data_IF_703775535281
#
_entry.id   IF_703775535281
#
_cell.length_a   1.000
_cell.length_b   1.000
_cell.length_c   1.000
_cell.angle_alpha   90.00
_cell.angle_beta   90.00
_cell.angle_gamma   90.00
#
_symmetry.space_group_name_H-M   'P 1'
#
loop_
_entity.id
_entity.type
_entity.pdbx_description
1 polymer ?
#
# COMPACT_ATOMS: atom_id res chain seq x y z
N UNK A 1 -13.70 -18.17 9.26
CA UNK A 1 -12.58 -18.13 8.35
C UNK A 1 -12.34 -18.28 7.15
N UNK A 2 -13.32 -18.99 6.72
CA UNK A 2 -12.87 -19.55 6.02
C UNK A 2 -13.69 -18.66 4.29
N UNK A 3 -14.57 -18.02 4.44
CA UNK A 3 -15.15 -16.80 3.41
C UNK A 3 -14.25 -15.89 3.16
N UNK A 4 -13.44 -15.13 4.86
CA UNK A 4 -12.75 -14.71 4.49
C UNK A 4 -11.81 -14.76 3.75
N UNK A 5 -11.09 -15.73 3.97
CA UNK A 5 -9.89 -16.34 3.52
C UNK A 5 -10.12 -16.67 1.92
N UNK A 6 -11.34 -17.34 1.29
CA UNK A 6 -11.97 -17.60 0.30
C UNK A 6 -11.75 -16.20 -0.16
N UNK A 7 -12.16 -14.98 0.06
CA UNK A 7 -12.21 -13.98 -0.85
C UNK A 7 -10.99 -13.14 -1.09
N UNK A 8 -10.23 -13.65 0.11
CA UNK A 8 -9.07 -13.18 0.44
C UNK A 8 -8.01 -13.67 -1.11
N UNK A 9 -7.91 -14.66 -1.31
CA UNK A 9 -7.51 -16.09 -2.07
C UNK A 9 -7.58 -15.75 -3.69
N UNK A 10 -9.03 -15.60 -3.46
CA UNK A 10 -9.32 -15.33 -4.82
C UNK A 10 -9.42 -13.76 -5.29
N UNK A 11 -9.22 -12.67 -4.57
CA UNK A 11 -8.77 -11.69 -5.02
C UNK A 11 -7.47 -11.63 -5.49
N UNK A 12 -6.96 -11.95 -4.62
CA UNK A 12 -5.41 -11.91 -5.15
C UNK A 12 -4.82 -13.03 -5.85
N UNK A 13 -5.51 -13.64 -6.31
CA UNK A 13 -4.91 -14.42 -7.44
C UNK A 13 -5.49 -14.14 -8.75
N UNK A 14 -6.61 -13.15 -8.75
CA UNK A 14 -7.14 -12.14 -9.87
C UNK A 14 -6.35 -11.31 -10.12
N UNK A 15 -5.38 -10.48 -9.15
CA UNK A 15 -4.99 -9.50 -8.85
C UNK A 15 -3.32 -9.82 -9.49
N UNK A 16 -2.75 -11.04 -9.00
CA UNK A 16 -1.83 -11.26 -9.42
C UNK A 16 -1.67 -12.07 -10.84
N UNK A 17 -3.13 -12.65 -11.23
CA UNK A 17 -3.00 -13.13 -12.92
C UNK A 17 -2.69 -11.68 -13.74
N UNK A 18 -3.69 -10.61 -13.31
CA UNK A 18 -3.51 -9.09 -14.08
C UNK A 18 -2.55 -8.31 -14.27
N UNK A 19 -1.48 -8.67 -12.83
CA UNK A 19 -0.29 -8.25 -12.84
C UNK A 19 0.62 -8.96 -13.65
N UNK A 20 0.95 -10.02 -13.72
CA UNK A 20 1.56 -11.07 -14.55
C UNK A 20 1.46 -11.20 -15.81
N UNK A 21 0.15 -11.04 -16.38
CA UNK A 21 -0.17 -10.06 -18.07
C UNK A 21 0.24 -8.80 -17.79
N UNK A 22 0.02 -7.99 -17.15
CA UNK A 22 0.82 -6.49 -17.66
C UNK A 22 2.06 -6.61 -17.27
N UNK A 23 3.07 -7.37 -16.35
CA UNK A 23 4.65 -6.71 -16.41
C UNK A 23 4.77 -7.86 -17.46
N UNK A 24 4.21 -9.24 -17.98
CA UNK A 24 4.26 -9.60 -19.35
C UNK A 24 4.70 -8.75 -20.57
N UNK A 25 3.64 -7.91 -20.89
CA UNK A 25 3.52 -7.39 -21.56
C UNK A 25 4.63 -5.92 -21.72
N UNK A 26 4.30 -5.34 -20.90
CA UNK A 26 5.52 -4.30 -20.25
C UNK A 26 7.13 -4.87 -20.60
N UNK A 27 7.63 -5.86 -19.94
CA UNK A 27 8.88 -6.81 -20.11
C UNK A 27 9.20 -6.61 -22.05
N UNK A 28 8.18 -7.14 -22.64
CA UNK A 28 8.21 -7.35 -24.13
C UNK A 28 9.06 -6.11 -24.61
N UNK A 29 7.67 -5.31 -24.23
CA UNK A 29 7.68 -3.89 -24.64
C UNK A 29 8.91 -3.13 -23.84
N UNK A 30 9.58 -3.23 -23.10
CA UNK A 30 11.10 -2.55 -22.52
C UNK A 30 11.81 -2.93 -23.06
N UNK A 31 11.85 -4.54 -23.65
CA UNK A 31 12.78 -5.37 -24.45
C UNK A 31 12.85 -4.69 -25.63
N UNK A 32 11.58 -4.88 -26.37
CA UNK A 32 11.49 -4.17 -28.02
C UNK A 32 12.13 -2.99 -27.77
N UNK A 33 11.60 -1.91 -27.02
CA UNK A 33 11.72 -0.52 -26.92
C UNK A 33 13.38 0.12 -26.87
N UNK A 34 14.01 -0.71 -25.68
CA UNK A 34 15.12 -0.61 -25.40
C UNK A 34 16.44 -1.40 -25.59
N UNK A 35 16.34 -2.28 -25.75
CA UNK A 35 17.30 -3.80 -26.26
C UNK A 35 17.38 -4.34 -24.90
N UNK A 36 17.95 -3.81 -23.81
CA UNK A 36 17.93 -5.09 -22.73
C UNK A 36 17.88 -4.64 -21.32
N UNK A 37 17.02 -5.23 -20.55
CA UNK A 37 16.54 -4.69 -19.37
C UNK A 37 17.45 -5.30 -18.21
N UNK A 38 17.78 -5.07 -17.44
CA UNK A 38 18.14 -5.66 -16.35
C UNK A 38 16.86 -6.17 -15.22
N UNK A 39 17.49 -7.82 -15.63
CA UNK A 39 16.32 -8.81 -14.97
C UNK A 39 16.14 -8.81 -13.08
N UNK A 40 17.50 -8.17 -12.86
CA UNK A 40 17.25 -8.68 -11.39
C UNK A 40 16.31 -6.69 -11.00
N UNK A 41 16.96 -6.04 -11.47
CA UNK A 41 16.07 -4.52 -11.44
C UNK A 41 14.26 -4.89 -11.66
N UNK A 42 14.26 -5.25 -12.68
CA UNK A 42 12.98 -5.52 -13.65
C UNK A 42 11.92 -6.65 -12.28
N UNK A 43 12.52 -7.80 -11.69
CA UNK A 43 12.04 -8.40 -11.02
C UNK A 43 12.13 -7.60 -9.49
N UNK A 44 12.78 -7.09 -9.05
CA UNK A 44 12.50 -5.85 -7.38
C UNK A 44 11.33 -5.24 -7.97
N UNK A 45 11.27 -4.27 -8.98
CA UNK A 45 10.12 -3.58 -9.47
C UNK A 45 8.97 -4.20 -9.49
N UNK A 46 8.62 -5.50 -9.86
CA UNK A 46 7.17 -6.64 -9.79
C UNK A 46 7.14 -6.72 -8.55
N UNK A 47 8.12 -7.06 -7.64
CA UNK A 47 7.57 -7.76 -6.15
C UNK A 47 6.96 -6.32 -5.72
N UNK A 48 8.26 -5.15 -5.50
CA UNK A 48 7.44 -4.07 -4.64
C UNK A 48 6.49 -3.74 -5.33
N UNK A 49 5.74 -3.55 -7.03
CA UNK A 49 4.70 -3.37 -7.35
C UNK A 49 3.53 -4.45 -6.96
N UNK A 50 3.63 -5.41 -7.21
CA UNK A 50 2.94 -6.65 -6.29
C UNK A 50 2.63 -6.23 -4.95
N UNK A 51 3.46 -6.15 -4.35
CA UNK A 51 2.83 -6.05 -2.95
C UNK A 51 1.96 -4.83 -2.30
N UNK A 52 2.59 -3.94 -3.30
CA UNK A 52 1.35 -2.70 -3.57
C UNK A 52 -0.52 -2.87 -3.82
N UNK A 53 0.11 -3.93 -4.56
CA UNK A 53 -1.60 -4.38 -5.60
C UNK A 53 -2.28 -4.81 -4.01
N UNK A 54 -1.40 -5.69 -3.81
CA UNK A 54 -2.01 -7.14 -2.93
C UNK A 54 -2.42 -6.35 -1.44
N UNK A 55 -1.68 -5.16 -1.25
CA UNK A 55 -1.89 -4.69 -0.15
C UNK A 55 -3.48 -3.52 -0.34
N UNK A 56 -3.01 -2.93 -1.24
CA UNK A 56 -5.14 -2.52 -1.58
C UNK A 56 -5.76 -3.57 -1.82
N UNK A 57 -6.10 -4.54 -2.50
CA UNK A 57 -6.62 -5.88 -2.55
C UNK A 57 -7.05 -6.54 -1.18
N UNK A 58 -6.26 -6.53 0.02
CA UNK A 58 -6.14 -7.02 1.55
C UNK A 58 -7.06 -6.14 2.09
N UNK A 59 -6.91 -4.81 1.93
CA UNK A 59 -7.50 -3.43 2.54
C UNK A 59 -9.01 -3.71 1.92
N UNK A 60 -8.99 -3.66 0.31
CA UNK A 60 -10.47 -3.61 0.22
C UNK A 60 -11.27 -4.88 0.59
N UNK A 61 -10.63 -5.90 0.84
CA UNK A 61 -11.53 -7.00 1.76
C UNK A 61 -11.64 -6.90 3.06
N UNK A 62 -10.61 -6.33 3.72
CA UNK A 62 -11.06 -5.66 5.41
C UNK A 62 -11.78 -4.59 5.08
N UNK A 63 -11.84 -3.82 4.15
CA UNK A 63 -12.86 -2.59 4.84
C UNK A 63 -14.44 -3.30 4.16
N UNK A 64 -14.12 -4.23 3.05
CA UNK A 64 -15.81 -4.57 2.70
C UNK A 64 -16.38 -5.53 4.00
N UNK A 65 -15.23 -6.29 4.95
CA UNK A 65 -16.01 -6.79 6.01
C UNK A 65 -16.45 -6.12 7.13
N UNK A 66 -16.30 -4.66 7.17
CA UNK A 66 -16.94 -3.92 7.76
C UNK A 66 -17.91 -3.17 7.68
N UNK A 67 -18.46 -3.35 6.23
CA UNK A 67 -19.74 -2.82 5.83
C UNK A 67 -20.74 -3.67 5.83
N UNK A 68 -21.61 -3.17 6.36
CA UNK A 68 -22.83 -4.01 6.27
C UNK A 68 -23.75 -3.44 5.04
N UNK A 69 -23.44 -3.20 4.36
CA UNK A 69 -24.25 -2.97 3.00
C UNK A 69 -22.82 -3.06 1.66
N UNK A 70 -23.57 -3.77 0.36
CA UNK A 70 -22.56 -3.43 -0.91
C UNK A 70 -22.44 -2.15 -1.05
N UNK A 71 -23.15 -1.12 -0.68
CA UNK A 71 -22.88 0.50 -1.26
C UNK A 71 -21.69 1.23 0.10
N UNK A 72 -22.01 0.65 1.02
CA UNK A 72 -20.75 1.19 2.26
C UNK A 72 -19.77 0.63 2.01
N UNK A 73 -19.35 -1.23 1.88
CA UNK A 73 -18.22 -1.33 1.41
C UNK A 73 -17.28 -0.61 -0.02
N UNK A 74 -18.21 -0.28 -0.97
CA UNK A 74 -17.75 0.16 -1.84
C UNK A 74 -17.08 1.71 -1.88
N UNK A 75 -18.18 2.29 -0.48
CA UNK A 75 -17.65 3.83 -0.64
C UNK A 75 -16.50 3.96 0.26
N UNK A 76 -16.26 2.77 1.58
CA UNK A 76 -15.25 2.93 2.18
C UNK A 76 -14.09 1.97 1.36
N UNK A 77 -14.13 1.34 0.78
CA UNK A 77 -13.07 1.07 -0.16
C UNK A 77 -12.15 2.14 -1.65
N UNK A 78 -13.46 2.45 -2.22
CA UNK A 78 -13.38 3.81 -2.82
C UNK A 78 -12.38 4.94 -2.29
N UNK A 79 -13.20 5.28 -1.23
CA UNK A 79 -12.56 6.43 0.06
C UNK A 79 -11.39 6.06 0.17
N UNK A 80 -11.13 4.91 1.10
CA UNK A 80 -9.68 4.55 1.09
C UNK A 80 -8.30 4.85 0.02
N UNK A 81 -8.78 4.42 -1.07
CA UNK A 81 -8.25 4.26 -2.50
C UNK A 81 -7.83 5.40 -2.80
N UNK A 82 -8.95 6.43 -2.93
CA UNK A 82 -8.75 8.11 -3.35
C UNK A 82 -8.43 8.64 -1.96
N UNK A 83 -8.47 8.82 -0.77
CA UNK A 83 -8.25 9.34 -0.07
C UNK A 83 -6.66 8.84 0.47
N UNK A 84 -6.42 7.46 0.74
CA UNK A 84 -4.93 6.85 1.07
C UNK A 84 -4.01 6.99 -0.24
N UNK A 85 -4.21 6.84 -1.29
CA UNK A 85 -3.44 6.50 -2.49
C UNK A 85 -3.02 8.00 -3.32
N UNK A 86 -4.70 8.47 -3.80
CA UNK A 86 -4.33 9.83 -4.33
C UNK A 86 -4.23 11.35 -3.96
N UNK A 87 -5.34 11.65 -2.48
CA UNK A 87 -5.58 12.63 -1.92
C UNK A 87 -4.32 12.67 -1.16
N UNK A 88 -3.44 11.59 -0.90
CA UNK A 88 -2.80 12.11 0.33
C UNK A 88 -1.37 12.70 -0.37
N UNK A 89 -1.16 12.43 -1.43
CA UNK A 89 -0.08 12.93 -2.17
C UNK A 89 -0.22 14.23 -2.16
N UNK A 90 -1.48 14.70 -2.22
CA UNK A 90 -1.12 16.86 -1.81
C UNK A 90 -1.57 17.02 -0.36
N UNK A 91 -2.27 15.97 0.37
CA UNK A 91 -2.53 15.96 1.84
C UNK A 91 -1.65 15.98 2.92
N UNK A 92 -0.35 15.00 2.31
CA UNK A 92 0.99 15.02 2.85
C UNK A 92 1.65 15.73 3.72
N UNK A 93 1.54 16.93 3.21
CA UNK A 93 2.27 18.09 3.61
C UNK A 93 1.58 19.10 4.46
N UNK A 94 0.41 19.19 5.09
CA UNK A 94 -0.72 19.28 5.43
C UNK A 94 -0.49 18.67 6.99
N UNK A 95 -0.39 17.54 6.40
CA UNK A 95 -0.20 16.21 7.59
C UNK A 95 1.04 16.47 8.66
N UNK A 96 2.33 16.04 7.42
CA UNK A 96 3.43 16.73 8.40
C UNK A 96 3.77 18.12 8.75
N UNK A 97 2.73 19.24 8.65
CA UNK A 97 3.09 20.41 9.00
C UNK A 97 1.95 20.36 10.52
N UNK A 98 0.99 19.27 10.56
CA UNK A 98 0.14 19.24 12.26
C UNK A 98 1.09 18.99 12.58
N UNK A 99 1.31 17.59 12.02
CA UNK A 99 2.26 16.83 13.24
C UNK A 99 3.50 18.06 13.75
N UNK A 100 4.02 18.66 13.12
CA UNK A 100 5.60 19.23 13.44
C UNK A 100 4.79 20.49 14.60
N UNK A 101 3.70 21.07 14.12
CA UNK A 101 3.12 21.97 14.91
C UNK A 101 2.82 21.56 16.05
N UNK A 102 2.60 20.07 16.52
CA UNK A 102 2.17 19.20 17.87
C UNK A 102 3.46 18.69 18.43
N UNK A 103 4.32 18.18 17.94
CA UNK A 103 5.12 18.18 18.32
C UNK A 103 5.99 19.24 18.91
N UNK A 104 5.80 20.64 18.03
CA UNK A 104 6.54 21.86 18.76
C UNK A 104 6.40 22.29 19.72
N UNK A 105 4.97 22.06 20.04
CA UNK A 105 3.75 22.42 21.08
C UNK A 105 4.73 21.86 22.34
N UNK A 106 5.29 20.89 22.20
CA UNK A 106 6.43 19.87 23.27
C UNK A 106 7.77 19.92 23.25
N UNK A 107 7.91 20.94 22.66
CA UNK A 107 9.11 21.48 22.60
C UNK A 107 10.43 19.97 21.57
N UNK A 108 9.75 19.17 20.66
CA UNK A 108 9.83 18.37 20.09
C UNK A 108 10.09 18.92 18.46
N UNK A 109 10.95 19.03 17.76
CA UNK A 109 11.74 19.50 16.69
C UNK A 109 11.58 18.07 15.72
N UNK A 110 10.35 18.24 14.51
CA UNK A 110 10.64 17.20 13.74
C UNK A 110 11.19 17.49 12.49
N UNK A 111 12.54 16.34 12.31
CA UNK A 111 13.58 16.13 11.41
C UNK A 111 12.99 16.03 10.02
N UNK A 112 13.41 16.62 9.33
CA UNK A 112 12.83 15.90 7.45
C UNK A 112 12.66 14.97 7.27
N UNK A 113 14.23 13.58 8.15
CA UNK A 113 13.77 12.35 8.19
C UNK A 113 12.36 11.61 8.92
N UNK A 114 12.24 12.33 9.96
CA UNK A 114 11.06 12.38 10.87
C UNK A 114 9.85 12.43 9.84
N UNK A 115 9.68 13.30 9.10
CA UNK A 115 8.86 13.79 7.86
C UNK A 115 8.68 12.64 6.90
N UNK A 116 9.58 12.32 6.39
CA UNK A 116 9.36 11.28 5.47
C UNK A 116 8.99 10.33 5.81
N UNK A 117 9.11 9.20 7.26
CA UNK A 117 8.50 8.43 8.04
C UNK A 117 6.96 8.68 8.16
N UNK A 118 6.72 9.79 8.06
CA UNK A 118 5.18 10.21 8.62
C UNK A 118 4.51 10.53 7.12
N UNK A 119 5.45 10.47 5.85
CA UNK A 119 4.51 10.53 4.88
C UNK A 119 4.12 9.02 4.27
N UNK A 120 5.08 8.33 4.83
CA UNK A 120 5.29 6.99 3.87
C UNK A 120 4.42 6.00 4.75
N UNK A 121 3.81 6.40 5.91
CA UNK A 121 2.94 5.76 6.42
C UNK A 121 1.79 5.22 5.32
N UNK A 122 1.36 6.24 4.29
CA UNK A 122 0.62 6.38 3.39
C UNK A 122 0.63 4.84 2.65
N UNK A 123 -0.05 4.46 2.01
CA UNK A 123 0.27 2.86 1.08
C UNK A 123 1.09 3.72 -0.17
N UNK A 124 0.76 4.52 -0.86
CA UNK A 124 1.30 5.02 -1.88
C UNK A 124 2.36 6.13 -1.61
N UNK A 125 2.76 6.30 -0.66
CA UNK A 125 4.28 7.08 -0.69
C UNK A 125 5.11 5.51 -0.17
N UNK A 126 4.23 4.82 1.15
CA UNK A 126 5.10 3.58 0.99
C UNK A 126 5.73 3.16 0.16
N UNK A 127 4.31 2.57 -1.20
CA UNK A 127 5.26 1.87 -2.56
C UNK A 127 6.32 3.08 -3.06
N UNK A 128 5.95 4.64 -3.13
CA UNK A 128 7.07 4.99 -3.62
C UNK A 128 8.35 5.58 -3.09
N UNK A 129 8.74 5.52 -1.76
CA UNK A 129 9.54 5.05 -0.71
C UNK A 129 10.32 3.35 -1.65
N UNK A 130 9.87 2.33 -1.49
CA UNK A 130 9.88 0.96 -1.55
C UNK A 130 10.64 0.70 -3.28
N UNK A 131 9.91 1.66 -3.90
CA UNK A 131 10.76 1.70 -5.41
C UNK A 131 11.69 2.20 -5.19
N UNK A 132 12.58 3.42 -4.40
CA UNK A 132 13.62 3.50 -4.71
C UNK A 132 14.84 2.42 -4.35
N UNK A 133 14.53 1.90 -3.32
CA UNK A 133 15.15 0.02 -3.65
C UNK A 133 15.91 -0.45 -4.75
N UNK A 134 14.47 -0.20 -5.69
CA UNK A 134 14.99 -0.78 -6.81
C UNK A 134 15.46 -0.14 -7.63
N UNK A 135 15.41 0.92 -7.75
CA UNK A 135 15.92 2.28 -8.55
C UNK A 135 17.58 3.30 -8.39
N UNK A 136 17.04 3.10 -6.90
CA UNK A 136 18.28 4.14 -6.53
C UNK A 136 18.62 3.73 -5.26
N UNK A 137 19.55 2.37 -4.71
CA UNK A 137 19.35 1.39 -3.68
C UNK A 137 20.36 2.52 -2.72
N UNK A 138 21.61 2.87 -3.70
CA UNK A 138 22.46 3.75 -2.50
C UNK A 138 21.78 4.76 -2.02
N UNK A 139 20.65 5.60 -2.42
CA UNK A 139 20.09 6.65 -1.52
C UNK A 139 18.94 6.15 -0.85
N UNK A 140 18.32 4.77 -1.56
CA UNK A 140 16.75 5.03 -0.26
C UNK A 140 16.66 4.54 1.06
N UNK A 141 17.94 4.62 1.98
CA UNK A 141 17.66 4.49 3.24
C UNK A 141 16.90 3.95 4.38
N UNK A 142 16.83 4.06 5.18
CA UNK A 142 15.34 3.53 6.71
C UNK A 142 14.01 3.84 5.77
N UNK A 143 13.87 5.09 5.09
CA UNK A 143 12.56 5.53 4.54
C UNK A 143 12.09 4.04 4.07
N UNK A 144 12.58 3.88 2.90
CA UNK A 144 12.28 2.98 1.68
C UNK A 144 11.84 1.65 2.65
N UNK A 145 12.84 0.99 3.65
CA UNK A 145 12.37 -0.02 4.19
C UNK A 145 11.00 -0.40 5.23
N UNK A 146 10.63 1.14 5.80
CA UNK A 146 9.84 1.49 6.37
C UNK A 146 8.36 1.25 5.52
N UNK A 147 8.60 1.89 4.31
CA UNK A 147 7.57 2.22 3.40
C UNK A 147 7.17 0.66 3.35
N UNK A 148 8.17 -0.42 2.90
CA UNK A 148 7.92 -1.88 2.69
C UNK A 148 7.02 -2.16 4.01
N UNK A 149 7.25 -1.73 5.14
CA UNK A 149 6.46 -2.29 6.45
C UNK A 149 5.44 -1.60 6.92
N UNK A 150 5.12 -0.47 6.06
CA UNK A 150 4.03 0.29 5.94
C UNK A 150 2.96 -0.94 5.00
N UNK A 151 3.33 -0.98 3.98
CA UNK A 151 2.51 -1.97 2.89
C UNK A 151 2.02 -2.79 3.44
N UNK A 152 3.08 -3.92 4.10
CA UNK A 152 3.03 -5.04 4.84
C UNK A 152 2.07 -4.80 5.97
N UNK A 153 2.20 -3.72 6.60
CA UNK A 153 1.09 -3.51 7.98
C UNK A 153 -0.47 -3.34 7.80
N UNK A 154 -0.65 -2.67 6.37
CA UNK A 154 -1.87 -2.01 5.56
C UNK A 154 -2.54 -3.23 5.42
N UNK A 155 -1.97 -4.18 4.77
CA UNK A 155 -1.91 -5.22 4.16
C UNK A 155 -2.59 -6.62 5.04
N UNK A 156 -2.39 -6.36 6.33
CA UNK A 156 -2.36 -7.20 7.42
C UNK A 156 -3.64 -6.45 8.64
N UNK A 157 -3.10 -5.77 9.11
CA UNK A 157 -4.04 -5.10 9.91
C UNK A 157 -5.56 -4.93 9.32
N UNK A 158 -5.85 -3.76 8.85
CA UNK A 158 -6.81 -3.71 7.72
C UNK A 158 -7.98 -5.41 7.99
N UNK A 159 -7.64 -6.21 7.26
CA UNK A 159 -8.27 -7.32 6.72
C UNK A 159 -8.61 -7.74 8.49
N UNK A 160 -7.39 -8.10 9.33
CA UNK A 160 -7.63 -8.40 10.91
C UNK A 160 -8.98 -7.71 11.54
N UNK A 161 -8.44 -6.47 11.91
CA UNK A 161 -9.57 -5.35 12.11
C UNK A 161 -11.13 -5.82 11.50
N UNK A 162 -11.22 -6.38 10.18
CA UNK A 162 -12.33 -6.62 9.01
C UNK A 162 -12.87 -8.01 9.91
N UNK A 163 -12.08 -8.84 10.00
CA UNK A 163 -12.13 -10.03 10.30
C UNK A 163 -12.77 -10.55 11.76
N UNK A 164 -11.51 -9.41 12.52
CA UNK A 164 -12.12 -9.88 14.11
C UNK A 164 -14.13 -8.89 14.01
N UNK A 165 -14.35 -7.97 13.43
CA UNK A 165 -15.75 -7.61 13.79
C UNK A 165 -16.66 -8.09 13.31
N UNK A 166 -16.43 -8.76 12.03
CA UNK A 166 -17.46 -9.68 11.57
C UNK A 166 -17.95 -11.10 12.45
N UNK A 167 -16.66 -11.03 13.03
CA UNK A 167 -16.74 -12.81 14.22
C UNK A 167 -17.81 -11.86 15.34
N UNK A 168 -18.06 -10.85 15.62
CA UNK A 168 -18.00 -10.75 17.26
C UNK A 168 -19.58 -10.25 16.30
N UNK A 169 -19.25 -9.89 14.92
CA UNK A 169 -21.40 -9.21 14.76
C UNK A 169 -22.28 -10.66 14.03
N UNK A 170 -21.56 -12.22 14.10
CA UNK A 170 -22.19 -12.93 13.63
C UNK A 170 -22.50 -13.66 15.39
N UNK A 171 -22.37 -13.57 16.44
CA UNK A 171 -22.14 -14.24 17.49
C UNK A 171 -23.16 -13.36 18.91
N UNK A 172 -23.75 -11.97 18.09
CA UNK A 172 -24.48 -11.44 19.00
C UNK A 172 -26.09 -11.27 18.07
#
# INVERSE_FOLDING_TARGET
>A
LAVLAGKLLSRSATVLLGLGVAFGVALVLAVGMFGAVDPGVYARFVAVSTLFALTNAAVAVGLSALAATRARAMTLAGGFYVGGNVLWLVAERYVVDAVRSLLGAFGVDLSDSGAAFVTAISPMEGYLSAVKLVFAPATAGAVAWFGIGSLVAWGVVVPTVGYWRFRTAELA
#
